data_IF_429853054629
#
_entry.id   IF_429853054629
#
_cell.length_a   1.000
_cell.length_b   1.000
_cell.length_c   1.000
_cell.angle_alpha   90.00
_cell.angle_beta   90.00
_cell.angle_gamma   90.00
#
_symmetry.space_group_name_H-M   'P 1'
#
loop_
_entity.id
_entity.type
_entity.pdbx_description
1 polymer ?
#
# COMPACT_ATOMS: atom_id res chain seq x y z
N UNK A 1 -12.51 -21.30 19.96
CA UNK A 1 -13.07 -21.97 19.08
C UNK A 1 -13.54 -20.98 17.63
N UNK A 2 -12.89 -21.02 16.93
CA UNK A 2 -13.31 -21.02 15.35
C UNK A 2 -13.24 -21.73 14.09
N UNK A 3 -12.45 -23.03 14.85
CA UNK A 3 -11.70 -23.31 13.29
C UNK A 3 -12.47 -24.77 12.73
N UNK A 4 -13.94 -24.54 12.48
CA UNK A 4 -14.68 -25.17 12.33
C UNK A 4 -15.27 -24.77 10.69
N UNK A 5 -14.89 -25.52 9.89
CA UNK A 5 -15.21 -26.11 8.42
C UNK A 5 -14.75 -25.32 7.24
N UNK A 6 -13.43 -25.91 6.83
CA UNK A 6 -13.35 -26.15 5.56
C UNK A 6 -12.60 -27.76 5.46
N UNK A 7 -13.71 -29.18 4.57
CA UNK A 7 -13.50 -29.97 4.24
C UNK A 7 -13.24 -29.60 2.98
N UNK A 8 -11.97 -30.40 2.20
CA UNK A 8 -11.77 -30.89 0.81
C UNK A 8 -11.10 -29.41 0.02
N UNK A 9 -10.56 -28.79 0.72
CA UNK A 9 -9.28 -28.07 -0.35
C UNK A 9 -7.66 -28.09 0.32
N UNK A 10 -6.75 -29.12 -0.40
CA UNK A 10 -5.47 -28.93 -0.24
C UNK A 10 -4.42 -28.11 -0.07
N UNK A 11 -5.33 -26.48 -0.30
CA UNK A 11 -4.27 -25.59 -0.62
C UNK A 11 -4.03 -24.59 0.65
N UNK A 12 -2.60 -24.33 1.36
CA UNK A 12 -2.71 -23.75 1.93
C UNK A 12 -2.50 -22.10 1.59
N UNK A 13 -3.04 -21.22 2.58
CA UNK A 13 -3.90 -20.23 2.13
C UNK A 13 -3.25 -19.11 3.14
N UNK A 14 -2.48 -17.99 3.08
CA UNK A 14 -1.75 -17.59 4.41
C UNK A 14 -2.88 -15.72 4.21
N UNK A 15 -3.24 -15.85 5.30
CA UNK A 15 -3.99 -14.73 5.53
C UNK A 15 -3.06 -13.20 5.38
N UNK A 16 -3.61 -12.23 4.83
CA UNK A 16 -3.08 -10.94 4.52
C UNK A 16 -3.21 -10.12 5.65
N UNK A 17 -1.71 -9.86 6.28
CA UNK A 17 -1.48 -9.01 7.17
C UNK A 17 -1.66 -7.78 7.15
N UNK A 18 -2.94 -7.41 8.32
CA UNK A 18 -3.55 -6.37 8.42
C UNK A 18 -2.19 -5.39 8.62
N UNK A 19 -2.34 -4.24 7.92
CA UNK A 19 -1.40 -3.30 8.27
C UNK A 19 -1.86 -2.08 8.58
N UNK A 20 -1.29 -1.29 9.48
CA UNK A 20 -2.28 0.16 10.06
C UNK A 20 -1.66 0.88 9.14
N UNK A 21 -2.68 2.09 9.10
CA UNK A 21 -2.61 3.36 8.36
C UNK A 21 -0.91 3.75 8.67
N UNK A 22 -0.14 4.29 7.74
CA UNK A 22 0.70 4.39 7.53
C UNK A 22 0.90 5.93 6.97
N UNK A 23 1.35 7.10 7.14
CA UNK A 23 1.50 8.22 6.81
C UNK A 23 3.18 8.46 6.04
N UNK A 24 3.27 8.11 4.60
CA UNK A 24 4.56 7.83 4.30
C UNK A 24 4.87 9.50 3.87
N UNK A 25 3.84 10.44 3.47
CA UNK A 25 4.18 11.42 3.21
C UNK A 25 5.24 12.57 3.75
N UNK A 26 5.26 12.19 5.16
CA UNK A 26 5.78 13.12 6.29
C UNK A 26 7.08 12.87 6.12
N UNK A 27 7.48 11.83 6.11
CA UNK A 27 9.29 11.08 6.35
C UNK A 27 9.72 11.37 4.55
N UNK A 28 8.90 11.44 3.62
CA UNK A 28 9.79 11.55 2.27
C UNK A 28 9.70 12.51 1.89
N UNK A 29 8.32 13.56 2.17
CA UNK A 29 9.00 15.06 1.86
C UNK A 29 9.64 15.82 2.75
N UNK A 30 10.22 15.08 3.49
CA UNK A 30 11.46 15.77 4.44
C UNK A 30 12.50 15.15 3.64
N UNK A 31 12.57 13.90 3.57
CA UNK A 31 13.84 14.02 2.14
C UNK A 31 14.01 14.39 0.99
N UNK A 32 12.84 14.58 0.34
CA UNK A 32 12.92 15.32 -1.13
C UNK A 32 13.74 16.62 -0.93
N UNK A 33 12.87 17.33 0.49
CA UNK A 33 12.91 18.89 0.60
C UNK A 33 14.73 19.03 1.20
N UNK A 34 14.99 17.76 2.14
CA UNK A 34 16.64 17.75 2.38
C UNK A 34 17.63 17.56 1.20
N UNK A 35 17.28 16.71 -0.08
CA UNK A 35 18.03 16.31 -0.69
C UNK A 35 17.59 17.05 -2.37
N UNK A 36 16.95 17.73 -2.74
CA UNK A 36 16.51 18.99 -3.58
C UNK A 36 16.67 20.43 -3.27
N UNK A 37 16.90 21.03 -3.96
CA UNK A 37 16.96 22.59 -3.55
C UNK A 37 15.29 23.13 -4.11
N UNK A 38 14.92 24.00 -3.66
CA UNK A 38 13.97 24.61 -4.18
C UNK A 38 13.92 24.93 -5.52
N UNK A 39 12.64 24.11 -6.01
CA UNK A 39 12.81 24.08 -7.90
C UNK A 39 11.24 23.38 -8.31
N UNK A 40 11.26 23.37 -9.73
CA UNK A 40 10.20 23.03 -9.93
C UNK A 40 10.22 20.86 -10.02
N UNK A 41 11.50 20.58 -9.79
CA UNK A 41 11.66 18.72 -9.57
C UNK A 41 10.96 18.44 -8.22
N UNK A 42 11.35 19.31 -7.18
CA UNK A 42 10.59 19.26 -6.22
C UNK A 42 9.35 19.15 -5.91
N UNK A 43 8.35 20.19 -6.17
CA UNK A 43 7.14 20.02 -6.55
C UNK A 43 7.04 18.44 -7.56
N UNK A 44 7.21 18.10 -8.12
CA UNK A 44 6.61 17.03 -9.08
C UNK A 44 6.81 15.63 -8.40
N UNK A 45 8.44 15.41 -7.38
CA UNK A 45 8.87 14.19 -6.07
C UNK A 45 7.71 14.67 -5.41
N UNK A 46 7.44 15.73 -4.82
CA UNK A 46 6.06 15.93 -3.85
C UNK A 46 5.00 15.30 -4.28
N UNK A 47 4.28 15.66 -5.33
CA UNK A 47 3.19 15.24 -5.84
C UNK A 47 3.78 13.46 -6.25
N UNK A 48 4.29 12.79 -6.77
CA UNK A 48 4.61 11.64 -6.79
C UNK A 48 4.69 10.66 -5.39
N UNK A 49 5.20 11.37 -3.87
CA UNK A 49 4.76 10.65 -2.60
C UNK A 49 3.64 10.81 -2.15
N UNK A 50 2.42 11.72 -3.02
CA UNK A 50 1.26 11.64 -2.12
C UNK A 50 0.34 10.67 -3.09
N UNK A 51 1.06 10.89 -4.35
CA UNK A 51 0.33 9.34 -5.09
C UNK A 51 0.67 8.23 -4.38
N UNK A 52 2.12 7.99 -4.50
CA UNK A 52 2.53 6.33 -3.61
C UNK A 52 1.59 6.04 -1.93
N UNK A 53 1.57 7.42 -1.50
CA UNK A 53 0.57 7.49 -0.38
C UNK A 53 -0.98 7.26 -0.74
N UNK A 54 -1.35 7.53 -1.50
CA UNK A 54 -2.49 6.43 -2.15
C UNK A 54 -3.03 5.69 -2.83
N UNK A 55 -2.19 5.34 -3.17
CA UNK A 55 -1.88 3.95 -3.87
C UNK A 55 -1.77 2.50 -3.06
N UNK A 56 -1.02 2.92 -1.61
CA UNK A 56 -0.82 2.38 -0.26
C UNK A 56 -2.53 2.43 0.33
N UNK A 57 -2.76 3.10 0.73
CA UNK A 57 -4.54 3.33 1.09
C UNK A 57 -5.16 2.66 0.25
N UNK A 58 -5.03 2.59 -1.31
CA UNK A 58 -6.13 1.71 -1.98
C UNK A 58 -5.82 0.48 -1.89
N UNK A 59 -4.34 -0.23 -1.96
CA UNK A 59 -3.95 -1.82 -1.62
C UNK A 59 -4.03 -1.99 -0.46
N UNK A 60 -4.30 -1.11 0.77
CA UNK A 60 -4.33 -1.94 1.57
C UNK A 60 -5.69 -0.98 2.68
N UNK A 61 -6.14 0.12 2.55
CA UNK A 61 -7.09 0.34 2.92
C UNK A 61 -8.81 -0.18 3.12
N UNK A 62 -9.07 -1.26 1.82
CA UNK A 62 -9.97 -1.90 1.69
C UNK A 62 -9.70 -3.41 1.84
N UNK A 63 -10.69 -4.22 2.12
CA UNK A 63 -10.46 -5.89 2.46
C UNK A 63 -10.40 -6.12 1.15
N UNK A 64 -9.07 -6.51 0.35
CA UNK A 64 -8.83 -7.14 -0.87
C UNK A 64 -9.88 -7.93 -1.42
N UNK A 65 -11.15 -7.82 -1.76
CA UNK A 65 -11.69 -8.92 -2.56
C UNK A 65 -10.67 -9.94 -3.40
N UNK A 66 -10.92 -11.02 -3.51
CA UNK A 66 -10.12 -12.21 -3.96
C UNK A 66 -9.55 -12.19 -5.56
N UNK A 67 -9.51 -10.67 -6.26
CA UNK A 67 -10.08 -10.42 -7.59
C UNK A 67 -8.51 -10.05 -7.82
N UNK A 68 -7.88 -10.80 -9.28
CA UNK A 68 -6.65 -10.21 -10.16
C UNK A 68 -6.53 -8.95 -10.30
N UNK A 69 -7.89 -7.81 -10.36
CA UNK A 69 -7.45 -6.43 -10.12
C UNK A 69 -6.82 -5.81 -8.71
N UNK A 70 -7.39 -6.82 -7.99
CA UNK A 70 -6.62 -6.43 -6.31
C UNK A 70 -4.96 -6.73 -5.96
N UNK A 71 -4.74 -8.36 -6.70
CA UNK A 71 -3.47 -8.25 -6.78
C UNK A 71 -2.67 -7.17 -7.87
N UNK A 72 -3.05 -7.21 -8.84
CA UNK A 72 -2.52 -5.81 -9.48
C UNK A 72 -1.91 -4.97 -8.97
N UNK A 73 -3.26 -4.14 -7.57
CA UNK A 73 -2.90 -2.85 -7.23
C UNK A 73 -1.91 -3.28 -6.37
N UNK A 74 -1.50 -4.37 -5.96
CA UNK A 74 -0.46 -4.71 -4.73
C UNK A 74 0.70 -5.10 -5.26
N UNK A 75 0.72 -5.46 -6.89
CA UNK A 75 2.05 -5.84 -7.18
C UNK A 75 2.95 -4.46 -8.20
N UNK A 76 2.05 -3.61 -8.48
CA UNK A 76 2.13 -2.10 -9.19
C UNK A 76 2.92 -1.36 -8.47
#
# INVERSE_FOLDING_TARGET
LCFLRAVMATFISVPLKKSSEVDLVKPLSKFVTATYPQGEEQTEYLRAVEELNKLRKSALGRPLDKHESSLEILLR
#
